data_IF_105157300107
#
_entry.id   IF_105157300107
#
_cell.length_a   1.000
_cell.length_b   1.000
_cell.length_c   1.000
_cell.angle_alpha   90.00
_cell.angle_beta   90.00
_cell.angle_gamma   90.00
#
_symmetry.space_group_name_H-M   'P 1'
#
loop_
_entity.id
_entity.type
_entity.pdbx_description
1 polymer ?
#
# COMPACT_ATOMS: atom_id res chain seq x y z
N UNK A 1 -19.06 10.47 9.57
CA UNK A 1 -18.33 11.31 7.85
C UNK A 1 -19.03 12.28 7.55
N UNK A 2 -19.94 11.68 6.62
CA UNK A 2 -20.89 12.40 5.85
C UNK A 2 -21.79 13.68 6.72
N UNK A 3 -22.42 12.99 7.93
CA UNK A 3 -23.16 14.44 8.91
C UNK A 3 -22.12 15.18 9.58
N UNK A 4 -20.48 15.21 9.55
CA UNK A 4 -19.63 15.94 9.14
C UNK A 4 -19.59 16.50 8.12
N UNK A 5 -19.95 17.15 6.98
CA UNK A 5 -20.10 17.78 5.58
C UNK A 5 -18.90 16.99 4.76
N UNK A 6 -18.71 15.72 4.98
CA UNK A 6 -18.08 14.93 3.88
C UNK A 6 -17.44 15.61 2.79
N UNK A 7 -16.95 14.70 2.12
CA UNK A 7 -16.04 15.13 0.32
C UNK A 7 -16.30 16.34 0.59
N UNK A 8 -17.48 17.38 0.09
CA UNK A 8 -17.32 19.17 0.29
C UNK A 8 -16.45 19.25 1.12
N UNK A 9 -16.61 19.38 2.11
CA UNK A 9 -16.15 20.06 3.34
C UNK A 9 -13.96 19.73 3.02
N UNK A 10 -14.03 18.46 2.33
CA UNK A 10 -12.51 17.79 2.51
C UNK A 10 -11.93 18.76 1.42
N UNK A 11 -13.01 18.93 0.39
CA UNK A 11 -12.42 19.48 -1.02
C UNK A 11 -12.12 20.98 -0.41
N UNK A 12 -12.75 21.88 0.22
CA UNK A 12 -12.94 23.21 0.80
C UNK A 12 -11.35 23.63 1.13
N UNK A 13 -11.26 22.49 2.38
CA UNK A 13 -9.99 22.88 2.87
C UNK A 13 -8.79 22.42 2.46
N UNK A 14 -9.09 21.49 1.46
CA UNK A 14 -8.00 21.47 -0.25
C UNK A 14 -7.25 22.61 -1.06
N UNK A 15 -8.79 23.17 -1.08
CA UNK A 15 -8.49 24.77 -1.65
C UNK A 15 -8.03 25.50 -1.02
N UNK A 16 -8.12 25.68 0.33
CA UNK A 16 -7.70 27.17 1.27
C UNK A 16 -6.28 26.98 1.23
N UNK A 17 -5.91 25.60 1.39
CA UNK A 17 -4.39 25.09 1.37
C UNK A 17 -3.50 25.32 -0.40
N UNK A 18 -4.65 25.64 -1.30
CA UNK A 18 -3.80 25.26 -2.27
C UNK A 18 -3.50 23.87 -2.52
N UNK A 19 -3.59 23.07 -2.74
CA UNK A 19 -3.64 21.62 -2.69
C UNK A 19 -4.65 20.88 -3.88
N UNK A 20 -5.06 21.57 -4.66
CA UNK A 20 -5.72 21.44 -6.20
C UNK A 20 -6.16 22.38 -6.36
N UNK A 21 -6.71 21.93 -7.90
CA UNK A 21 -6.96 22.99 -8.87
C UNK A 21 -8.21 23.33 -8.95
N UNK A 22 -9.07 24.61 -8.17
CA UNK A 22 -10.08 24.76 -7.89
C UNK A 22 -11.01 25.58 -8.65
N UNK A 23 -10.08 25.71 -10.20
CA UNK A 23 -11.08 26.21 -11.29
C UNK A 23 -11.36 24.72 -12.35
N UNK A 24 -10.88 23.73 -11.96
CA UNK A 24 -11.49 21.97 -12.85
C UNK A 24 -12.70 22.29 -12.93
N UNK A 25 -13.29 22.07 -14.01
CA UNK A 25 -14.63 21.97 -14.42
C UNK A 25 -15.10 20.35 -13.86
N UNK A 26 -15.85 20.52 -13.60
CA UNK A 26 -17.15 19.61 -13.24
C UNK A 26 -18.15 18.67 -14.15
N UNK A 27 -18.89 17.32 -13.48
CA UNK A 27 -19.28 16.78 -14.95
C UNK A 27 -20.83 17.65 -14.90
N UNK A 28 -21.15 18.67 -14.17
CA UNK A 28 -22.13 19.52 -13.82
C UNK A 28 -22.20 20.64 -14.43
N UNK A 29 -21.16 21.06 -15.23
CA UNK A 29 -20.57 22.59 -15.46
C UNK A 29 -20.39 23.87 -14.77
N UNK A 30 -20.17 23.54 -13.26
CA UNK A 30 -19.67 24.19 -12.22
C UNK A 30 -18.06 23.56 -12.08
N UNK A 31 -17.54 24.73 -11.54
CA UNK A 31 -15.93 24.60 -11.15
C UNK A 31 -15.55 23.94 -9.80
N UNK A 32 -14.97 23.21 -9.22
CA UNK A 32 -14.88 22.41 -8.04
C UNK A 32 -14.69 23.94 -6.94
N UNK A 33 -14.75 24.94 -7.19
CA UNK A 33 -14.22 26.02 -6.51
C UNK A 33 -16.37 26.58 -5.95
N UNK A 34 -16.64 26.44 -7.14
CA UNK A 34 -18.31 27.16 -7.31
C UNK A 34 -19.07 25.76 -6.67
N UNK A 35 -18.88 24.57 -6.43
CA UNK A 35 -19.02 23.21 -6.24
C UNK A 35 -19.25 23.19 -4.23
N UNK A 36 -17.76 23.91 -4.08
CA UNK A 36 -17.86 23.14 -2.55
C UNK A 36 -17.13 24.38 -1.58
N UNK A 37 -17.31 25.81 -2.27
CA UNK A 37 -16.47 26.71 -1.34
C UNK A 37 -17.65 27.29 0.25
N UNK A 38 -19.18 27.01 -0.52
CA UNK A 38 -20.44 27.33 1.05
C UNK A 38 -20.22 25.65 1.80
N UNK A 39 -19.24 24.80 1.65
CA UNK A 39 -19.81 23.78 2.43
C UNK A 39 -18.96 23.97 3.72
N UNK A 40 -20.08 23.76 4.99
CA UNK A 40 -19.55 23.83 6.26
C UNK A 40 -18.98 21.95 7.02
N UNK A 41 -18.24 22.21 8.09
CA UNK A 41 -17.98 21.94 8.29
C UNK A 41 -18.66 21.21 9.76
N UNK A 42 -19.79 20.33 10.08
CA UNK A 42 -20.20 20.27 11.02
C UNK A 42 -19.47 19.52 12.81
N UNK A 43 -18.35 18.70 12.26
CA UNK A 43 -17.80 17.77 13.46
C UNK A 43 -16.18 18.20 12.71
N UNK A 44 -15.37 19.11 13.74
CA UNK A 44 -14.14 19.33 13.45
C UNK A 44 -13.23 17.70 13.90
N UNK A 45 -13.79 16.94 15.09
CA UNK A 45 -13.17 15.49 15.16
C UNK A 45 -12.84 14.66 14.16
N UNK A 46 -14.31 14.53 13.00
CA UNK A 46 -14.30 13.94 12.08
C UNK A 46 -13.75 13.80 11.05
N UNK A 47 -13.77 15.63 10.73
CA UNK A 47 -12.76 15.94 9.48
C UNK A 47 -12.44 17.42 10.33
N UNK A 48 -10.72 16.95 10.66
CA UNK A 48 -9.60 17.62 11.24
C UNK A 48 -9.63 19.10 10.18
N UNK A 49 -8.85 19.77 10.87
CA UNK A 49 -8.30 20.84 10.30
C UNK A 49 -6.80 20.49 10.16
N UNK A 50 -6.36 21.45 9.18
CA UNK A 50 -4.85 21.16 8.82
C UNK A 50 -4.14 21.55 10.05
N UNK A 51 -4.13 22.38 10.90
CA UNK A 51 -3.21 22.84 12.14
C UNK A 51 -3.32 21.74 12.83
N UNK A 52 -4.54 21.13 13.03
CA UNK A 52 -4.98 19.45 14.18
C UNK A 52 -5.04 18.36 13.44
N UNK A 53 -4.21 17.82 12.42
CA UNK A 53 -4.31 16.40 11.56
C UNK A 53 -4.72 15.26 12.66
N UNK A 54 -5.27 14.07 12.52
CA UNK A 54 -5.14 13.17 12.76
C UNK A 54 -3.76 12.40 12.73
N UNK A 55 -3.06 12.69 11.53
CA UNK A 55 -1.71 11.88 11.33
C UNK A 55 -0.54 13.32 10.86
N UNK A 56 0.37 13.46 11.38
CA UNK A 56 1.30 14.34 10.39
C UNK A 56 1.72 14.25 9.28
N UNK A 57 1.64 13.00 8.82
CA UNK A 57 2.07 12.23 7.52
C UNK A 57 0.81 11.69 7.29
N UNK A 58 0.91 11.46 5.30
CA UNK A 58 -0.18 10.94 4.93
C UNK A 58 -0.16 9.61 5.08
N UNK A 59 -1.51 8.47 4.64
CA UNK A 59 -1.52 7.71 4.91
C UNK A 59 -0.65 6.28 4.09
N UNK A 60 -0.49 7.28 2.87
CA UNK A 60 0.41 6.11 1.93
C UNK A 60 1.87 6.83 1.48
N UNK A 61 2.52 6.15 2.02
CA UNK A 61 4.27 6.45 1.48
C UNK A 61 4.67 5.61 0.82
N UNK A 62 5.94 6.39 -0.32
CA UNK A 62 6.43 5.78 -1.69
C UNK A 62 7.95 5.70 -0.59
N UNK A 63 8.31 4.52 -1.08
CA UNK A 63 9.28 3.94 -1.20
C UNK A 63 10.15 4.18 -2.28
N UNK A 64 11.86 4.19 -1.85
CA UNK A 64 12.28 4.13 -3.41
C UNK A 64 14.00 3.08 -2.93
N UNK A 65 14.41 2.63 -3.58
CA UNK A 65 15.87 1.47 -3.17
C UNK A 65 15.93 0.80 -4.04
N UNK A 66 17.03 0.43 -3.88
CA UNK A 66 17.94 -0.27 -5.14
C UNK A 66 16.72 -1.88 -5.77
N UNK A 67 15.80 -2.15 -4.87
CA UNK A 67 14.91 -3.17 -5.45
C UNK A 67 13.40 -2.59 -6.03
N UNK A 68 13.42 -1.32 -5.79
CA UNK A 68 12.39 -0.17 -6.02
C UNK A 68 12.74 1.05 -6.46
N UNK A 69 13.75 1.29 -7.39
CA UNK A 69 14.62 2.28 -8.05
C UNK A 69 13.02 3.31 -8.62
N UNK A 70 12.33 3.03 -9.08
CA UNK A 70 11.40 3.81 -9.49
C UNK A 70 9.91 3.71 -8.49
N UNK A 71 9.85 2.94 -7.20
CA UNK A 71 9.13 3.42 -6.43
C UNK A 71 8.46 2.02 -5.90
N UNK A 72 7.91 2.29 -4.72
CA UNK A 72 6.94 1.11 -3.90
C UNK A 72 6.30 1.92 -3.38
N UNK A 73 5.04 1.11 -2.70
CA UNK A 73 3.65 2.06 -1.75
C UNK A 73 3.70 1.35 -0.49
N UNK A 74 3.45 1.59 0.92
CA UNK A 74 3.73 1.03 2.00
C UNK A 74 2.37 1.66 2.63
N UNK A 75 1.29 1.47 3.08
CA UNK A 75 0.64 2.30 3.73
C UNK A 75 1.18 1.80 6.00
N UNK A 76 1.68 3.06 6.40
CA UNK A 76 2.54 2.47 7.37
C UNK A 76 1.39 2.87 8.42
N UNK A 77 0.03 3.11 8.49
CA UNK A 77 -0.96 2.61 9.17
C UNK A 77 -1.52 1.59 9.60
N UNK A 78 -0.91 0.73 8.92
CA UNK A 78 -2.01 -0.52 8.23
C UNK A 78 -0.28 -1.72 8.76
N UNK A 79 0.90 -1.24 8.74
CA UNK A 79 2.00 -1.61 8.96
C UNK A 79 2.49 -1.82 10.86
N UNK A 80 3.19 -3.16 10.98
CA UNK A 80 3.62 -3.59 12.31
C UNK A 80 4.47 -1.97 12.48
N UNK A 81 4.74 -1.59 13.48
CA UNK A 81 5.75 -0.57 13.97
C UNK A 81 7.11 -0.85 13.89
N UNK A 82 7.43 -2.62 14.32
CA UNK A 82 8.87 -3.19 14.65
C UNK A 82 8.75 -3.57 13.91
N UNK A 83 8.85 -3.75 12.30
CA UNK A 83 8.93 -3.90 10.63
C UNK A 83 9.36 -2.76 10.21
N UNK A 84 8.88 -1.48 10.52
CA UNK A 84 9.65 -0.15 9.65
C UNK A 84 10.77 -0.65 9.63
N UNK A 85 11.80 -1.08 10.23
CA UNK A 85 13.07 -1.34 10.29
C UNK A 85 13.56 -3.05 10.28
N UNK A 86 13.79 -3.28 9.16
CA UNK A 86 13.80 -5.18 9.43
C UNK A 86 14.49 -5.49 8.74
N UNK A 87 15.52 -6.74 8.69
CA UNK A 87 16.56 -7.41 7.74
C UNK A 87 16.23 -8.98 7.77
N UNK A 88 15.83 -9.49 7.02
CA UNK A 88 15.53 -10.81 6.87
C UNK A 88 15.72 -11.82 5.13
N UNK A 89 15.67 -13.13 5.22
CA UNK A 89 15.86 -13.92 4.10
C UNK A 89 14.21 -13.49 3.09
N UNK A 90 15.60 -13.49 2.04
CA UNK A 90 13.65 -13.20 0.93
C UNK A 90 13.46 -14.31 0.79
N UNK A 91 12.09 -15.04 0.95
CA UNK A 91 11.39 -15.90 0.29
C UNK A 91 10.67 -15.32 -1.09
N UNK A 92 11.02 -16.25 -2.13
CA UNK A 92 10.63 -15.55 -3.59
C UNK A 92 9.42 -16.57 -3.92
N UNK A 93 8.32 -16.02 -4.82
CA UNK A 93 7.23 -16.94 -5.44
C UNK A 93 7.53 -16.38 -6.76
N UNK A 94 7.78 -16.96 -7.82
CA UNK A 94 7.96 -16.53 -8.90
C UNK A 94 6.10 -16.10 -9.54
N UNK A 95 5.18 -16.94 -8.56
CA UNK A 95 4.10 -16.39 -9.09
C UNK A 95 2.82 -17.01 -7.99
N UNK A 96 1.50 -16.89 -8.27
CA UNK A 96 0.59 -16.62 -7.54
C UNK A 96 -0.03 -18.22 -7.16
N UNK A 97 0.41 -18.89 -8.32
CA UNK A 97 -0.28 -20.41 -8.13
C UNK A 97 1.21 -20.65 -7.76
N UNK A 98 2.54 -20.45 -7.76
CA UNK A 98 3.52 -21.27 -6.77
C UNK A 98 3.81 -20.36 -5.34
N UNK A 99 3.00 -19.48 -5.34
CA UNK A 99 2.53 -18.90 -4.04
C UNK A 99 1.92 -19.69 -3.29
N UNK A 100 0.84 -20.30 -3.90
CA UNK A 100 -0.65 -20.83 -3.18
C UNK A 100 0.45 -22.53 -3.00
N UNK A 101 0.87 -23.22 -3.72
CA UNK A 101 1.12 -24.70 -4.05
C UNK A 101 1.85 -24.69 -2.31
N UNK A 102 3.32 -24.01 -2.37
CA UNK A 102 3.94 -23.71 -1.42
C UNK A 102 4.33 -22.80 0.03
N UNK A 103 3.36 -22.24 0.26
CA UNK A 103 3.33 -21.17 1.51
C UNK A 103 2.93 -22.07 2.65
N UNK A 104 2.71 -22.82 2.34
CA UNK A 104 2.30 -23.94 3.73
C UNK A 104 3.27 -25.16 3.54
N UNK A 105 3.80 -25.78 2.76
CA UNK A 105 5.30 -26.87 2.41
C UNK A 105 5.90 -26.77 3.74
N UNK A 106 5.91 -27.81 4.81
CA UNK A 106 6.96 -28.07 5.86
C UNK A 106 7.85 -27.94 5.70
N UNK A 107 8.35 -27.92 3.97
CA UNK A 107 10.49 -27.78 3.80
C UNK A 107 10.59 -26.48 3.04
N UNK A 108 9.44 -25.96 3.12
CA UNK A 108 9.68 -23.99 2.91
C UNK A 108 10.41 -23.32 4.15
N UNK A 109 11.43 -23.15 3.68
CA UNK A 109 12.48 -22.81 4.51
C UNK A 109 12.12 -21.27 5.16
N UNK A 110 10.97 -20.88 5.68
CA UNK A 110 10.36 -19.87 5.86
C UNK A 110 10.26 -19.80 7.80
N UNK A 111 10.66 -18.34 8.09
CA UNK A 111 10.49 -18.05 9.63
C UNK A 111 10.03 -16.88 9.54
N UNK A 112 9.64 -15.76 10.68
CA UNK A 112 9.43 -15.01 11.64
C UNK A 112 9.57 -14.12 10.90
N UNK A 113 11.20 -14.09 10.85
CA UNK A 113 12.34 -12.66 10.19
C UNK A 113 12.13 -12.67 8.92
N UNK A 114 11.95 -13.37 8.00
CA UNK A 114 11.66 -13.65 6.81
C UNK A 114 10.80 -12.78 5.69
N UNK A 115 11.30 -12.36 4.65
CA UNK A 115 10.45 -11.52 3.97
C UNK A 115 9.82 -12.04 2.81
N UNK A 116 8.63 -12.30 2.20
CA UNK A 116 7.66 -12.55 1.28
C UNK A 116 7.92 -12.11 0.16
N UNK A 117 8.28 -12.24 -1.03
CA UNK A 117 8.44 -11.79 -2.28
C UNK A 117 7.17 -12.17 -3.16
N UNK A 118 6.57 -11.65 -3.52
CA UNK A 118 5.54 -12.42 -4.86
C UNK A 118 5.40 -11.58 -6.55
N UNK A 119 6.65 -12.12 -7.14
CA UNK A 119 6.56 -11.63 -8.54
C UNK A 119 5.62 -11.93 -9.54
N UNK A 120 5.64 -11.04 -10.67
CA UNK A 120 4.85 -11.28 -11.46
C UNK A 120 3.07 -10.62 -11.43
N UNK A 121 3.08 -10.08 -10.31
CA UNK A 121 1.67 -9.84 -10.24
C UNK A 121 1.05 -8.80 -10.12
N UNK A 122 1.88 -8.20 -11.41
CA UNK A 122 1.14 -6.25 -11.58
C UNK A 122 0.87 -6.41 -12.73
N UNK A 123 0.77 -5.56 -13.57
CA UNK A 123 0.17 -5.00 -14.81
C UNK A 123 0.81 -5.71 -16.30
N UNK A 124 1.90 -6.03 -15.54
CA UNK A 124 2.29 -6.81 -17.01
C UNK A 124 2.28 -7.79 -17.00
N UNK A 125 2.58 -8.64 -15.49
CA UNK A 125 2.47 -10.11 -15.33
C UNK A 125 1.84 -10.92 -14.97
N UNK A 126 0.40 -9.88 -14.49
CA UNK A 126 -1.03 -10.69 -14.37
C UNK A 126 -1.83 -9.87 -15.06
N UNK A 127 -3.10 -10.54 -15.94
CA UNK A 127 -4.10 -10.05 -16.58
C UNK A 127 -4.69 -9.14 -15.62
N UNK A 128 -5.45 -8.06 -15.73
CA UNK A 128 -6.21 -7.69 -15.01
C UNK A 128 -5.65 -7.32 -13.62
N UNK A 129 -4.72 -7.07 -13.04
CA UNK A 129 -3.93 -6.67 -11.96
C UNK A 129 -4.92 -7.38 -10.64
N UNK A 130 -4.53 -8.33 -10.07
CA UNK A 130 -5.86 -9.04 -9.45
C UNK A 130 -5.16 -8.21 -7.48
N UNK A 131 -5.91 -7.86 -6.64
CA UNK A 131 -6.00 -7.90 -5.67
C UNK A 131 -5.18 -9.25 -4.64
N UNK A 132 -3.80 -9.67 -4.77
CA UNK A 132 -3.02 -10.62 -4.82
C UNK A 132 -2.18 -10.03 -3.95
N UNK A 133 -1.60 -8.57 -3.47
CA UNK A 133 -0.18 -8.36 -2.85
C UNK A 133 -0.23 -8.39 -1.32
N UNK A 134 -1.53 -9.22 -0.92
CA UNK A 134 -1.85 -9.30 0.92
C UNK A 134 -1.67 -10.99 1.15
N UNK A 135 -0.99 -11.13 0.70
CA UNK A 135 -0.14 -12.64 0.10
C UNK A 135 -0.16 -13.33 2.29
N UNK A 136 -0.67 -14.48 2.22
CA UNK A 136 -1.39 -14.66 3.14
C UNK A 136 0.17 -15.14 4.33
N UNK A 137 0.15 -15.45 5.46
CA UNK A 137 1.64 -15.83 6.30
C UNK A 137 1.56 -17.57 6.28
N UNK A 138 2.20 -17.84 6.44
CA UNK A 138 2.91 -19.06 6.34
C UNK A 138 2.10 -19.90 7.83
N UNK A 139 1.15 -20.98 7.55
CA UNK A 139 0.88 -21.78 8.65
C UNK A 139 1.46 -21.66 10.06
N UNK A 140 3.11 -22.39 9.47
CA UNK A 140 4.08 -22.44 11.07
C UNK A 140 4.56 -21.54 11.56
N UNK A 141 4.07 -20.17 10.55
CA UNK A 141 4.40 -18.86 11.42
C UNK A 141 3.36 -18.51 12.63
N UNK A 142 2.38 -18.62 11.85
CA UNK A 142 0.73 -18.60 12.74
C UNK A 142 0.69 -19.10 13.97
N UNK A 143 1.37 -20.25 13.69
CA UNK A 143 1.23 -21.33 14.94
C UNK A 143 1.94 -20.67 16.22
N UNK A 144 2.88 -19.99 15.95
CA UNK A 144 4.15 -19.54 16.65
C UNK A 144 3.52 -17.83 17.20
N UNK A 145 2.06 -17.65 16.81
CA UNK A 145 1.60 -16.59 16.93
C UNK A 145 2.23 -15.14 16.69
N UNK A 146 2.68 -15.51 15.60
CA UNK A 146 3.07 -13.91 14.47
C UNK A 146 1.76 -13.72 14.00
N UNK A 147 1.96 -12.16 13.40
CA UNK A 147 0.86 -11.78 12.68
C UNK A 147 0.67 -11.18 11.98
N UNK A 148 2.19 -10.73 11.75
CA UNK A 148 2.39 -10.05 10.62
C UNK A 148 3.98 -10.11 10.17
N UNK A 149 4.39 -9.96 8.84
CA UNK A 149 5.75 -10.13 8.48
C UNK A 149 5.71 -9.13 6.98
N UNK A 150 7.00 -9.05 6.70
CA UNK A 150 7.20 -8.05 5.66
C UNK A 150 6.85 -8.97 4.14
N UNK A 151 5.64 -8.52 3.08
CA UNK A 151 5.75 -8.55 2.16
C UNK A 151 5.83 -7.77 1.21
N UNK A 152 6.30 -8.51 -0.06
CA UNK A 152 6.76 -7.35 -1.20
C UNK A 152 6.59 -7.72 -2.39
N UNK A 153 5.16 -6.92 -3.08
CA UNK A 153 4.59 -7.54 -4.63
C UNK A 153 4.61 -6.44 -6.09
N UNK A 154 4.78 -6.63 -6.90
CA UNK A 154 4.55 -5.75 -7.75
C UNK A 154 2.84 -5.70 -7.80
N UNK A 155 2.24 -6.22 -7.27
CA UNK A 155 0.86 -6.34 -7.17
C UNK A 155 0.22 -5.53 -6.51
N UNK A 156 -1.66 -5.43 -6.32
CA UNK A 156 -1.81 -4.39 -5.68
C UNK A 156 -2.82 -4.99 -4.37
N UNK A 157 -3.20 -4.27 -3.33
CA UNK A 157 -4.12 -4.63 -2.54
C UNK A 157 -5.28 -4.20 -1.90
N UNK A 158 -6.19 -4.45 -1.39
CA UNK A 158 -7.64 -3.96 -0.96
C UNK A 158 -7.01 -3.18 -0.10
N UNK A 159 -7.34 -1.62 0.09
CA UNK A 159 -7.51 -0.27 0.85
C UNK A 159 -7.88 -0.89 2.49
N UNK A 160 -7.95 -1.68 2.56
CA UNK A 160 -9.19 -2.35 4.01
C UNK A 160 -8.11 -3.87 4.45
N UNK A 161 -6.64 -4.01 4.00
CA UNK A 161 -6.16 -4.95 4.19
C UNK A 161 -5.14 -4.65 4.89
N UNK A 162 -4.96 -5.59 5.70
CA UNK A 162 -3.76 -5.16 7.14
C UNK A 162 -2.20 -5.91 6.74
N UNK A 163 -1.23 -4.79 7.44
CA UNK A 163 -0.37 -5.72 7.93
C UNK A 163 1.09 -4.57 6.82
N UNK A 164 1.95 -5.07 6.94
CA UNK A 164 3.41 -4.80 6.39
C UNK A 164 3.64 -5.66 5.52
N UNK A 165 2.96 -4.77 4.16
CA UNK A 165 2.83 -4.85 2.66
C UNK A 165 3.20 -3.64 1.72
N UNK A 166 4.10 -3.99 1.05
CA UNK A 166 4.93 -3.32 0.18
C UNK A 166 4.90 -3.77 -1.43
N UNK A 167 3.52 -2.79 -2.13
CA UNK A 167 2.86 -3.13 -2.97
C UNK A 167 3.46 -1.84 -4.17
N UNK A 168 3.24 -2.49 -5.73
CA UNK A 168 3.43 -1.96 -6.63
C UNK A 168 4.94 -1.86 -6.89
N UNK A 169 6.24 -2.15 -6.34
CA UNK A 169 7.42 -2.41 -6.44
C UNK A 169 7.38 -2.46 -8.47
N UNK A 170 8.01 -1.78 -8.40
CA UNK A 170 8.10 -1.85 -9.98
C UNK A 170 9.53 -2.57 -10.69
N UNK A 171 10.48 -2.99 -9.58
CA UNK A 171 11.68 -3.50 -9.98
C UNK A 171 11.40 -4.97 -10.10
N UNK A 172 10.35 -5.39 -9.53
CA UNK A 172 9.93 -7.30 -9.61
C UNK A 172 9.87 -7.83 -10.87
N UNK A 173 9.89 -6.35 -11.72
CA UNK A 173 9.77 -7.27 -14.05
C UNK A 173 11.24 -7.05 -14.42
N UNK A 174 11.92 -6.58 -13.90
CA UNK A 174 13.31 -6.02 -14.36
C UNK A 174 14.29 -6.66 -13.62
N UNK A 175 14.21 -7.30 -12.33
CA UNK A 175 15.50 -7.67 -11.67
C UNK A 175 16.09 -8.62 -12.01
N UNK A 176 17.34 -8.33 -12.44
CA UNK A 176 18.10 -9.86 -13.19
C UNK A 176 17.62 -11.04 -11.89
N UNK A 177 16.94 -11.85 -12.08
CA UNK A 177 17.83 -13.25 -11.36
C UNK A 177 18.43 -13.33 -10.30
N UNK A 178 18.74 -13.53 -9.13
CA UNK A 178 20.08 -14.34 -8.53
C UNK A 178 21.18 -14.29 -9.29
N UNK A 179 21.04 -15.31 -10.46
CA UNK A 179 21.49 -16.53 -11.31
C UNK A 179 22.09 -15.23 -12.04
N UNK A 180 21.51 -13.85 -12.64
CA UNK A 180 22.40 -13.44 -13.26
C UNK A 180 23.38 -12.38 -12.99
N UNK A 181 23.24 -12.33 -11.53
CA UNK A 181 24.46 -11.51 -10.66
C UNK A 181 25.64 -11.88 -11.27
N UNK A 182 26.32 -12.88 -11.69
CA UNK A 182 27.36 -13.70 -11.82
C UNK A 182 27.83 -13.76 -13.47
N UNK A 183 27.13 -13.25 -14.32
CA UNK A 183 27.57 -13.00 -15.76
C UNK A 183 28.35 -11.24 -15.94
#
# INVERSE_FOLDING_TARGET
>A
FYYAGGVPVVIKRLMEKKLLDENSMTVNGKTIAENNINSKCWNNDVIKEFENPLTKNGGIKILRGNIAPNGAIIKPSAASPELMKHTGKAVVFESVEEFHEKIDDPNLEVDENSILVLKNCGPKGYPGMAEVGNMRLPQKVLKKGVRDMIRISDARMSGTAYGTVILHTCLLYTSPSPRDAHK
#
